data_IF_745567434355
#
_entry.id   IF_745567434355
#
_cell.length_a   1.000
_cell.length_b   1.000
_cell.length_c   1.000
_cell.angle_alpha   90.00
_cell.angle_beta   90.00
_cell.angle_gamma   90.00
#
_symmetry.space_group_name_H-M   'P 1'
#
loop_
_entity.id
_entity.type
_entity.pdbx_description
1 polymer ?
#
# COMPACT_ATOMS: atom_id res chain seq x y z
N UNK A 1 22.55 -4.90 -21.01
CA UNK A 1 21.59 -5.15 -19.91
C UNK A 1 21.93 -4.96 -18.58
N UNK A 2 21.17 -4.37 -17.42
CA UNK A 2 22.05 -4.09 -16.37
C UNK A 2 22.41 -5.21 -15.49
N UNK A 3 23.70 -5.32 -14.78
CA UNK A 3 24.32 -6.78 -14.42
C UNK A 3 23.49 -7.04 -13.03
N UNK A 4 23.35 -5.88 -12.00
CA UNK A 4 22.35 -6.09 -10.87
C UNK A 4 21.46 -4.73 -10.45
N UNK A 5 20.27 -5.22 -10.15
CA UNK A 5 19.51 -4.33 -9.33
C UNK A 5 19.61 -4.33 -7.71
N UNK A 6 19.60 -2.90 -7.47
CA UNK A 6 18.93 -2.47 -5.86
C UNK A 6 17.95 -1.67 -5.73
N UNK A 7 17.16 -2.25 -4.87
CA UNK A 7 16.41 -0.74 -4.42
C UNK A 7 17.14 0.04 -3.37
N UNK A 8 15.69 1.35 -3.63
CA UNK A 8 16.33 2.17 -2.71
C UNK A 8 15.25 1.75 -1.28
N UNK A 9 15.89 2.47 0.18
CA UNK A 9 17.26 2.80 0.53
C UNK A 9 18.03 2.08 0.08
N UNK A 10 19.28 2.29 -0.16
CA UNK A 10 20.52 1.27 0.48
C UNK A 10 21.72 2.21 0.22
N UNK A 11 22.69 1.62 1.60
CA UNK A 11 24.05 2.10 1.43
C UNK A 11 24.83 1.88 1.12
N UNK A 12 26.02 2.35 1.40
CA UNK A 12 27.17 1.95 0.52
C UNK A 12 28.24 0.37 0.86
N UNK A 13 27.98 -0.14 1.93
CA UNK A 13 28.42 -1.28 1.60
C UNK A 13 27.34 -2.32 1.23
N UNK A 14 25.92 -1.79 0.78
CA UNK A 14 24.98 -2.75 -0.16
C UNK A 14 25.54 -2.59 -1.50
N UNK A 15 25.93 -1.22 -1.91
CA UNK A 15 26.63 -1.14 -3.72
C UNK A 15 27.72 -1.84 -3.30
N UNK A 16 28.68 -1.82 -2.28
CA UNK A 16 30.10 -2.46 -2.62
C UNK A 16 29.94 -4.14 -2.95
N UNK A 17 28.99 -4.59 -1.77
CA UNK A 17 28.54 -6.26 -2.09
C UNK A 17 28.08 -6.28 -3.56
N UNK A 18 26.86 -5.42 -4.42
CA UNK A 18 26.75 -5.38 -5.53
C UNK A 18 28.14 -5.58 -6.84
N UNK A 19 28.59 -4.83 -6.29
CA UNK A 19 29.73 -5.20 -7.37
C UNK A 19 30.24 -6.22 -7.01
N UNK A 20 30.63 -6.95 -6.16
CA UNK A 20 31.32 -8.40 -6.01
C UNK A 20 30.42 -8.98 -6.18
N UNK A 21 29.27 -9.23 -7.09
CA UNK A 21 28.40 -10.18 -7.43
C UNK A 21 27.92 -10.23 -8.91
N UNK A 22 28.72 -11.23 -9.56
CA UNK A 22 28.73 -11.17 -10.79
C UNK A 22 27.05 -11.88 -11.63
N UNK A 23 26.39 -12.47 -11.03
CA UNK A 23 25.20 -12.87 -11.26
C UNK A 23 23.99 -12.42 -10.59
N UNK A 24 22.98 -12.43 -10.61
CA UNK A 24 21.77 -12.24 -9.85
C UNK A 24 21.20 -12.87 -9.01
N UNK A 25 21.08 -12.79 -7.56
CA UNK A 25 20.10 -13.73 -6.82
C UNK A 25 19.16 -13.94 -6.75
N UNK A 26 18.28 -14.72 -7.10
CA UNK A 26 16.96 -15.16 -8.03
C UNK A 26 16.47 -15.76 -5.79
N UNK A 27 17.28 -15.68 -4.86
CA UNK A 27 16.32 -16.20 -3.65
C UNK A 27 16.24 -14.82 -2.84
N UNK A 28 16.82 -13.81 -3.79
CA UNK A 28 16.65 -12.43 -2.85
C UNK A 28 14.91 -12.50 -2.75
N UNK A 29 14.56 -13.10 -1.46
CA UNK A 29 13.01 -13.19 -0.96
C UNK A 29 12.37 -11.66 -1.51
N UNK A 30 11.60 -11.57 -2.53
CA UNK A 30 10.84 -10.41 -3.13
C UNK A 30 9.85 -9.60 -1.56
N UNK A 31 9.80 -8.75 -0.55
CA UNK A 31 9.57 -8.24 0.30
C UNK A 31 8.28 -7.95 0.15
N UNK A 32 7.48 -9.07 0.72
CA UNK A 32 6.36 -9.14 0.90
C UNK A 32 5.03 -7.60 0.96
N UNK A 33 5.24 -6.63 0.57
CA UNK A 33 4.81 -5.45 1.56
C UNK A 33 3.69 -5.39 2.02
N UNK A 34 3.76 -5.75 2.98
CA UNK A 34 2.28 -5.79 3.95
C UNK A 34 1.79 -4.61 3.82
N UNK A 35 0.52 -5.28 3.04
CA UNK A 35 -0.24 -3.74 2.28
C UNK A 35 -0.35 -3.05 3.71
N UNK A 36 -0.41 -1.23 3.25
CA UNK A 36 -0.39 -0.05 4.54
C UNK A 36 -1.68 -0.17 4.77
N UNK A 37 -1.52 0.07 6.58
CA UNK A 37 -3.15 -0.44 7.44
C UNK A 37 -3.81 0.61 6.85
N UNK A 38 -3.17 1.86 6.05
CA UNK A 38 -4.19 2.94 5.45
C UNK A 38 -5.09 2.18 3.78
N UNK A 39 -3.99 1.25 3.06
CA UNK A 39 -4.44 0.42 1.97
C UNK A 39 -6.02 -0.47 2.40
N UNK A 40 -5.56 -0.95 3.74
CA UNK A 40 -6.91 -1.95 4.50
C UNK A 40 -7.70 -1.56 4.76
N UNK A 41 -7.74 -0.33 5.14
CA UNK A 41 -9.03 0.81 5.36
C UNK A 41 -9.33 1.26 4.66
N UNK A 42 -8.80 1.25 3.40
CA UNK A 42 -9.76 2.09 1.93
C UNK A 42 -10.43 1.02 1.57
N UNK A 43 -10.18 -0.26 0.88
CA UNK A 43 -10.24 -1.53 0.56
C UNK A 43 -11.60 -2.09 1.32
N UNK A 44 -11.58 -1.72 2.79
CA UNK A 44 -12.88 -2.13 3.56
C UNK A 44 -13.81 -0.86 3.21
N UNK A 45 -13.58 0.36 3.27
CA UNK A 45 -14.31 1.38 3.14
C UNK A 45 -14.44 0.99 1.66
N UNK A 46 -14.29 0.53 0.53
CA UNK A 46 -15.21 0.80 -0.49
C UNK A 46 -15.43 -0.65 -1.14
N UNK A 47 -15.06 -1.48 0.44
CA UNK A 47 -15.98 -2.78 0.49
C UNK A 47 -18.01 -2.61 0.63
N UNK A 48 -17.55 -2.08 1.75
CA UNK A 48 -19.16 -1.56 2.33
C UNK A 48 -19.69 -0.78 1.43
N UNK A 49 -18.93 0.49 1.04
CA UNK A 49 -19.83 1.11 0.05
C UNK A 49 -20.58 0.82 -0.84
N UNK A 50 -19.91 -0.86 -1.83
CA UNK A 50 -20.59 -1.21 -2.85
C UNK A 50 -21.47 -2.41 -2.21
N UNK A 51 -21.21 -2.84 -1.13
CA UNK A 51 -22.77 -3.72 -0.65
C UNK A 51 -23.63 -2.79 -0.02
N UNK A 52 -23.39 -1.51 0.34
CA UNK A 52 -24.41 -0.13 0.92
C UNK A 52 -25.47 0.09 -0.28
N UNK A 53 -24.92 0.03 -1.54
CA UNK A 53 -24.85 1.05 -2.63
C UNK A 53 -24.49 2.45 -2.85
N UNK A 54 -23.55 2.46 -2.08
CA UNK A 54 -22.75 3.92 -2.03
C UNK A 54 -23.56 4.52 -0.85
N UNK A 55 -24.56 4.40 0.22
CA UNK A 55 -24.84 4.91 1.09
C UNK A 55 -24.07 5.24 2.30
N UNK A 56 -23.69 6.50 2.14
CA UNK A 56 -22.73 6.95 3.12
C UNK A 56 -23.20 6.62 4.76
N UNK A 57 -24.25 7.12 5.05
CA UNK A 57 -24.47 6.42 6.42
C UNK A 57 -24.47 5.38 6.85
N UNK A 58 -25.24 4.77 6.06
CA UNK A 58 -25.21 3.07 6.26
C UNK A 58 -23.89 2.65 6.33
N UNK A 59 -23.01 2.92 5.43
CA UNK A 59 -21.49 2.12 5.39
C UNK A 59 -20.97 2.88 6.82
N UNK A 60 -21.12 4.21 7.12
CA UNK A 60 -20.29 4.26 8.40
C UNK A 60 -21.37 3.79 9.34
N UNK A 61 -22.03 3.58 9.60
CA UNK A 61 -22.70 2.41 10.94
C UNK A 61 -22.57 1.32 10.45
N UNK A 62 -22.25 0.93 9.44
CA UNK A 62 -21.36 -0.81 9.13
C UNK A 62 -20.09 -0.96 9.85
N UNK A 63 -19.13 0.22 9.31
CA UNK A 63 -17.64 0.63 9.74
C UNK A 63 -17.48 0.86 11.13
N UNK A 64 -18.13 1.11 11.92
CA UNK A 64 -18.52 1.74 13.33
C UNK A 64 -17.80 3.04 13.26
N UNK A 65 -18.17 4.00 12.52
CA UNK A 65 -17.83 4.67 12.41
C UNK A 65 -18.37 6.38 12.18
N UNK A 66 -18.25 7.60 12.71
CA UNK A 66 -18.88 8.69 12.01
C UNK A 66 -19.18 9.11 10.92
N UNK A 67 -20.39 9.44 10.05
CA UNK A 67 -20.48 10.00 9.20
C UNK A 67 -19.91 11.11 8.15
N UNK A 68 -19.41 11.79 9.49
CA UNK A 68 -18.56 12.99 9.39
C UNK A 68 -16.97 12.21 8.55
N UNK A 69 -16.34 11.63 9.69
CA UNK A 69 -15.25 10.93 9.04
C UNK A 69 -14.93 10.13 8.20
N UNK A 70 -16.39 9.32 7.73
CA UNK A 70 -15.80 8.68 6.53
C UNK A 70 -15.92 9.64 5.10
N UNK A 71 -16.55 11.05 5.33
CA UNK A 71 -16.86 11.79 3.93
C UNK A 71 -15.54 12.63 4.08
N UNK A 72 -14.76 12.63 5.68
CA UNK A 72 -13.50 13.49 5.30
C UNK A 72 -12.56 12.12 4.30
N UNK A 73 -12.60 10.97 4.88
CA UNK A 73 -11.46 10.37 4.46
C UNK A 73 -11.93 9.88 3.02
N UNK A 74 -12.68 10.35 2.36
CA UNK A 74 -13.43 10.31 0.72
C UNK A 74 -12.90 11.50 0.31
N UNK A 75 -13.23 12.33 0.74
CA UNK A 75 -12.88 13.87 0.28
C UNK A 75 -11.27 14.24 -0.02
N UNK A 76 -10.41 13.43 1.27
CA UNK A 76 -9.00 13.29 1.10
C UNK A 76 -8.32 12.83 0.12
N UNK A 77 -9.00 11.48 -0.38
CA UNK A 77 -8.61 10.96 -1.39
C UNK A 77 -9.17 11.22 -2.77
N UNK A 78 -9.84 11.80 -3.13
CA UNK A 78 -10.27 12.26 -4.48
C UNK A 78 -9.78 13.24 -4.22
N UNK A 79 -8.47 13.11 -4.77
CA UNK A 79 -7.25 14.52 -5.33
C UNK A 79 -7.17 13.45 -6.93
N UNK A 80 -7.58 15.04 -7.82
CA UNK A 80 -6.97 14.18 -9.06
C UNK A 80 -5.36 14.13 -9.17
#
# INVERSE_FOLDING_TARGET
GACHYLAKPSNTDDIEAAFGRAEGDAEVGLTNRSTSIKTLEWERIHEILAETGFNISETARRLGMHRRTLARKLGKQQVK
#
